data_IF_494051820315
#
_entry.id   IF_494051820315
#
_cell.length_a   1.000
_cell.length_b   1.000
_cell.length_c   1.000
_cell.angle_alpha   90.00
_cell.angle_beta   90.00
_cell.angle_gamma   90.00
#
_symmetry.space_group_name_H-M   'P 1'
#
loop_
_entity.id
_entity.type
_entity.pdbx_description
1 polymer ?
#
# COMPACT_ATOMS: atom_id res chain seq x y z
N UNK A 1 8.78 1.57 -95.86
CA UNK A 1 8.28 0.35 -95.10
C UNK A 1 9.17 1.01 -93.59
N UNK A 2 10.27 1.10 -93.37
CA UNK A 2 11.42 1.69 -92.19
C UNK A 2 10.51 2.90 -91.45
N UNK A 3 10.61 3.77 -92.39
CA UNK A 3 10.24 5.22 -91.68
C UNK A 3 9.02 4.81 -91.66
N UNK A 4 7.63 4.93 -91.88
CA UNK A 4 6.73 4.60 -91.39
C UNK A 4 6.44 3.81 -90.14
N UNK A 5 7.51 2.56 -90.53
CA UNK A 5 7.33 1.87 -88.74
C UNK A 5 8.01 2.50 -87.68
N UNK A 6 9.06 3.16 -88.16
CA UNK A 6 9.98 4.23 -87.01
C UNK A 6 8.90 5.39 -86.45
N UNK A 7 8.00 6.13 -87.59
CA UNK A 7 7.05 7.30 -86.90
C UNK A 7 6.16 6.42 -86.34
N UNK A 8 5.86 5.32 -86.73
CA UNK A 8 4.63 4.52 -85.74
C UNK A 8 4.90 3.92 -84.48
N UNK A 9 6.37 4.15 -84.12
CA UNK A 9 6.70 3.73 -82.54
C UNK A 9 7.39 5.00 -82.19
N UNK A 10 7.69 6.07 -82.53
CA UNK A 10 7.89 7.15 -82.14
C UNK A 10 6.91 7.91 -81.26
N UNK A 11 5.60 7.51 -82.24
CA UNK A 11 4.55 8.06 -81.74
C UNK A 11 3.43 7.59 -80.49
N UNK A 12 4.34 5.96 -80.70
CA UNK A 12 3.46 5.03 -79.32
C UNK A 12 4.82 5.58 -78.18
N UNK A 13 5.78 5.90 -78.44
CA UNK A 13 6.91 5.85 -77.01
C UNK A 13 6.52 7.51 -76.79
N UNK A 14 6.12 7.77 -77.66
CA UNK A 14 5.57 9.75 -77.15
C UNK A 14 4.29 9.34 -76.35
N UNK A 15 3.43 8.93 -76.90
CA UNK A 15 2.06 8.53 -75.90
C UNK A 15 2.70 8.18 -74.44
N UNK A 16 3.06 6.93 -74.61
CA UNK A 16 3.56 6.44 -73.25
C UNK A 16 4.29 7.08 -72.41
N UNK A 17 5.49 7.99 -73.03
CA UNK A 17 6.48 9.03 -72.19
C UNK A 17 5.09 10.22 -71.63
N UNK A 18 4.07 10.66 -72.50
CA UNK A 18 2.78 11.28 -71.25
C UNK A 18 2.70 9.95 -70.35
N UNK A 19 2.01 9.33 -70.42
CA UNK A 19 1.72 7.99 -69.42
C UNK A 19 2.62 8.21 -67.92
N UNK A 20 4.03 7.61 -68.52
CA UNK A 20 4.70 7.31 -67.24
C UNK A 20 5.13 9.15 -66.74
N UNK A 21 5.41 10.18 -67.62
CA UNK A 21 5.32 11.17 -66.75
C UNK A 21 4.37 11.85 -65.70
N UNK A 22 3.52 11.15 -65.97
CA UNK A 22 2.28 11.80 -64.56
C UNK A 22 2.45 11.83 -63.60
N UNK A 23 2.35 12.49 -62.78
CA UNK A 23 2.51 12.93 -60.86
C UNK A 23 1.48 12.25 -59.92
N UNK A 24 0.37 11.49 -60.27
CA UNK A 24 -0.44 10.73 -59.98
C UNK A 24 0.29 9.92 -58.73
N UNK A 25 1.44 9.65 -58.54
CA UNK A 25 2.20 9.22 -57.12
C UNK A 25 1.42 10.16 -55.71
N UNK A 26 1.75 11.57 -56.78
CA UNK A 26 1.27 12.79 -55.14
C UNK A 26 0.26 12.33 -54.57
N UNK A 27 -0.83 11.85 -54.83
CA UNK A 27 -2.10 11.79 -53.78
C UNK A 27 -2.28 10.19 -53.59
N UNK A 28 -2.38 10.04 -52.03
CA UNK A 28 -1.86 9.08 -51.60
C UNK A 28 -3.09 8.36 -51.81
N UNK A 29 -4.18 8.32 -52.37
CA UNK A 29 -5.70 7.52 -51.84
C UNK A 29 -5.21 6.07 -53.88
N UNK A 30 -5.69 5.45 -53.24
CA UNK A 30 -5.88 4.02 -54.06
C UNK A 30 -4.56 3.84 -54.47
N UNK A 31 -3.39 4.26 -53.68
CA UNK A 31 -2.11 3.86 -53.98
C UNK A 31 -1.44 2.61 -54.63
N UNK A 32 -2.44 1.20 -53.75
CA UNK A 32 -2.08 0.11 -53.88
C UNK A 32 -2.68 -0.38 -55.82
N UNK A 33 -3.80 1.12 -56.05
CA UNK A 33 -4.77 0.37 -57.49
C UNK A 33 -3.32 1.27 -58.46
N UNK A 34 -2.50 2.02 -57.71
CA UNK A 34 -1.98 3.06 -58.97
C UNK A 34 -0.97 2.20 -59.10
N UNK A 35 -0.05 1.60 -57.88
CA UNK A 35 0.92 0.44 -58.50
C UNK A 35 0.64 -0.28 -59.31
N UNK A 36 -0.31 -1.14 -59.07
CA UNK A 36 -0.84 -2.35 -60.04
C UNK A 36 -1.05 -2.00 -61.21
N UNK A 37 -1.32 -0.77 -61.91
CA UNK A 37 -2.02 -0.13 -62.86
C UNK A 37 -0.60 0.31 -63.45
N UNK A 38 0.60 0.64 -62.76
CA UNK A 38 1.80 1.12 -63.12
C UNK A 38 2.74 -0.52 -63.23
N UNK A 39 2.59 -1.44 -62.33
CA UNK A 39 3.47 -2.87 -62.80
C UNK A 39 2.12 -3.60 -64.73
N UNK A 40 0.79 -3.11 -64.13
CA UNK A 40 0.31 -3.47 -65.72
C UNK A 40 1.29 -2.58 -67.05
N UNK A 41 1.26 -1.57 -66.58
CA UNK A 41 1.69 -0.71 -67.85
C UNK A 41 3.40 -0.88 -67.87
N UNK A 42 4.38 -1.44 -67.17
CA UNK A 42 5.71 -1.49 -67.31
C UNK A 42 5.76 -3.19 -68.16
N UNK A 43 4.81 -4.24 -67.98
CA UNK A 43 4.48 -5.10 -68.45
C UNK A 43 4.33 -4.95 -69.95
N UNK A 44 3.11 -3.98 -70.19
CA UNK A 44 2.89 -3.06 -71.20
C UNK A 44 4.10 -3.27 -72.01
N UNK A 45 4.68 -2.29 -71.84
CA UNK A 45 5.70 -1.17 -72.54
C UNK A 45 7.40 -2.75 -72.19
N UNK A 46 7.57 -3.16 -71.58
CA UNK A 46 8.45 -4.67 -71.57
C UNK A 46 7.59 -5.40 -73.06
N UNK A 47 6.91 -5.91 -72.93
CA UNK A 47 6.29 -6.73 -74.48
C UNK A 47 6.58 -5.71 -75.56
N UNK A 48 6.06 -4.45 -75.38
CA UNK A 48 6.73 -4.11 -76.85
C UNK A 48 8.12 -3.69 -77.55
N UNK A 49 9.03 -4.37 -76.41
CA UNK A 49 10.42 -4.17 -76.84
C UNK A 49 11.19 -4.96 -77.85
N UNK A 50 10.47 -5.90 -78.57
CA UNK A 50 10.20 -6.71 -79.57
C UNK A 50 10.30 -5.34 -80.67
N UNK A 51 9.68 -4.57 -80.97
CA UNK A 51 9.35 -3.50 -82.01
C UNK A 51 10.65 -3.08 -82.31
N UNK A 52 11.28 -2.51 -80.86
CA UNK A 52 12.61 -1.72 -81.25
C UNK A 52 13.39 -2.44 -81.88
N UNK A 53 14.12 -3.78 -81.34
CA UNK A 53 14.56 -4.44 -81.53
C UNK A 53 14.64 -5.15 -83.05
N UNK A 54 13.45 -5.10 -83.53
CA UNK A 54 13.23 -5.21 -84.87
C UNK A 54 13.08 -4.42 -86.11
N UNK A 55 12.94 -3.22 -85.64
CA UNK A 55 13.12 -1.72 -86.43
C UNK A 55 14.96 -1.48 -86.36
N UNK A 56 15.50 -1.89 -85.16
CA UNK A 56 16.78 -2.30 -85.26
C UNK A 56 17.37 -3.10 -86.53
N UNK A 57 16.95 -4.85 -86.29
CA UNK A 57 17.70 -5.29 -87.38
C UNK A 57 17.41 -4.93 -89.07
N UNK A 58 15.94 -4.39 -89.51
CA UNK A 58 15.62 -3.57 -90.49
C UNK A 58 17.01 -2.73 -90.75
N UNK A 59 17.10 -1.29 -90.05
CA UNK A 59 17.59 -0.29 -89.91
C UNK A 59 19.09 -0.67 -90.11
N UNK A 60 19.76 -1.60 -89.58
CA UNK A 60 21.15 -1.99 -89.79
C UNK A 60 20.99 -2.58 -90.72
N UNK A 61 20.24 -3.95 -91.32
CA UNK A 61 20.44 -4.40 -92.63
C UNK A 61 20.65 -3.09 -93.72
N UNK A 62 19.45 -2.27 -93.42
CA UNK A 62 19.53 -1.38 -94.67
C UNK A 62 21.07 -0.21 -94.75
N UNK A 63 21.46 0.24 -94.00
CA UNK A 63 22.51 0.72 -93.81
C UNK A 63 23.81 -0.60 -94.30
N UNK A 64 23.44 -1.62 -93.99
CA UNK A 64 24.39 -2.57 -94.14
C UNK A 64 24.53 -2.61 -95.88
N UNK A 65 23.53 -2.67 -96.10
CA UNK A 65 23.43 -2.53 -97.82
C UNK A 65 23.58 -1.60 -98.72
N UNK A 66 23.91 -0.48 -97.56
CA UNK A 66 24.58 0.94 -97.93
C UNK A 66 23.31 1.44 -99.16
N UNK A 67 22.19 1.63 -98.58
CA UNK A 67 21.08 2.60 -98.96
C UNK A 67 21.48 3.90 -98.69
N UNK A 68 20.57 4.39 -99.99
CA UNK A 68 20.79 6.32 -100.10
C UNK A 68 20.79 7.16 -98.79
N UNK A 69 19.53 6.40 -98.11
CA UNK A 69 19.54 7.33 -96.66
C UNK A 69 20.06 6.55 -95.54
N UNK A 70 21.03 6.13 -95.61
CA UNK A 70 21.93 5.67 -94.63
C UNK A 70 21.56 6.78 -93.19
N UNK A 71 22.26 7.90 -93.64
CA UNK A 71 22.99 8.92 -92.88
C UNK A 71 21.32 8.99 -91.38
N UNK A 72 20.47 9.17 -92.66
CA UNK A 72 19.46 9.36 -92.22
C UNK A 72 17.98 8.13 -91.33
N UNK A 73 18.87 7.08 -91.68
CA UNK A 73 18.60 5.81 -90.62
C UNK A 73 19.02 5.95 -89.46
N UNK A 74 20.35 5.72 -89.32
CA UNK A 74 21.08 6.04 -88.02
C UNK A 74 20.20 6.80 -87.43
N UNK A 75 20.73 8.56 -87.73
CA UNK A 75 19.65 9.33 -86.80
C UNK A 75 18.37 8.73 -86.28
N UNK A 76 17.62 8.25 -87.13
CA UNK A 76 15.83 7.55 -86.49
C UNK A 76 16.25 6.73 -85.65
N UNK A 77 17.29 5.58 -85.68
CA UNK A 77 17.18 4.73 -84.68
C UNK A 77 18.16 5.54 -83.23
N UNK A 78 18.68 6.12 -83.38
CA UNK A 78 19.80 6.65 -82.42
C UNK A 78 18.50 7.44 -81.63
N UNK A 79 17.66 8.26 -82.36
CA UNK A 79 16.43 9.27 -81.00
C UNK A 79 15.55 8.19 -80.51
N UNK A 80 15.21 7.30 -81.28
CA UNK A 80 13.89 6.08 -80.71
C UNK A 80 14.79 5.67 -79.50
N UNK A 81 16.10 5.03 -79.68
CA UNK A 81 16.37 4.94 -78.86
C UNK A 81 16.73 5.62 -77.54
N UNK A 82 17.05 6.86 -77.75
CA UNK A 82 17.56 8.27 -76.94
C UNK A 82 15.64 8.45 -76.19
N UNK A 83 14.68 7.96 -76.84
CA UNK A 83 13.29 7.72 -76.31
C UNK A 83 12.83 6.85 -75.95
N UNK A 84 13.28 5.61 -76.46
CA UNK A 84 12.90 4.34 -75.62
C UNK A 84 13.42 4.57 -73.68
N UNK A 85 14.83 5.06 -73.68
CA UNK A 85 15.51 5.02 -73.08
C UNK A 85 14.86 5.96 -71.69
N UNK A 86 14.79 7.14 -72.47
CA UNK A 86 14.00 8.12 -71.60
C UNK A 86 13.10 7.48 -70.92
N UNK A 87 11.99 6.45 -71.67
CA UNK A 87 10.81 6.27 -71.55
C UNK A 87 10.75 4.94 -70.41
N UNK A 88 12.12 4.42 -69.90
CA UNK A 88 12.38 3.32 -69.18
C UNK A 88 12.49 4.07 -68.32
N UNK A 89 13.94 4.99 -67.78
CA UNK A 89 14.06 5.93 -67.22
C UNK A 89 12.50 6.63 -66.03
N UNK A 90 11.60 6.98 -67.35
CA UNK A 90 10.48 7.71 -66.16
C UNK A 90 10.13 6.67 -66.18
N UNK A 91 9.46 5.72 -66.25
CA UNK A 91 8.66 4.42 -65.63
C UNK A 91 9.79 4.08 -64.35
N UNK A 92 11.15 3.94 -64.38
CA UNK A 92 11.74 3.41 -63.08
C UNK A 92 11.49 4.68 -62.31
N UNK A 93 11.07 6.00 -62.44
CA UNK A 93 11.06 7.00 -61.40
C UNK A 93 9.99 6.67 -61.42
N UNK A 94 8.93 6.92 -61.98
CA UNK A 94 7.92 6.55 -61.21
C UNK A 94 7.01 5.60 -60.63
N UNK A 95 7.88 4.43 -60.78
CA UNK A 95 7.77 2.88 -59.88
C UNK A 95 8.18 3.48 -58.54
N UNK A 96 9.71 4.05 -58.38
CA UNK A 96 10.53 4.25 -57.50
C UNK A 96 9.85 4.97 -56.31
N UNK A 97 8.75 6.33 -56.86
CA UNK A 97 8.23 7.30 -56.41
C UNK A 97 6.72 6.71 -56.01
N UNK A 98 6.49 5.59 -56.70
CA UNK A 98 4.97 4.94 -56.35
C UNK A 98 5.33 3.91 -55.43
N UNK A 99 6.29 3.53 -55.23
CA UNK A 99 6.64 2.88 -54.01
C UNK A 99 7.32 3.55 -52.77
N UNK A 100 8.25 4.51 -52.46
CA UNK A 100 8.08 5.68 -51.99
C UNK A 100 6.85 6.20 -51.16
N UNK A 101 5.94 6.34 -51.76
CA UNK A 101 4.57 7.00 -51.25
C UNK A 101 4.33 5.79 -50.30
N UNK A 102 3.94 4.50 -51.12
CA UNK A 102 3.34 3.40 -49.88
C UNK A 102 3.78 3.21 -48.64
N UNK A 103 5.03 3.60 -48.51
CA UNK A 103 5.89 3.33 -47.66
C UNK A 103 5.73 3.96 -46.59
N UNK A 104 6.01 5.96 -46.96
CA UNK A 104 5.68 6.46 -46.45
C UNK A 104 3.76 6.54 -45.68
N UNK A 105 2.77 6.69 -46.29
CA UNK A 105 2.02 6.53 -46.16
C UNK A 105 1.27 5.30 -44.82
N UNK A 106 2.15 4.13 -44.76
CA UNK A 106 2.31 3.04 -44.05
C UNK A 106 2.58 3.13 -43.00
N UNK A 107 3.86 3.80 -42.79
CA UNK A 107 4.66 4.61 -41.70
C UNK A 107 3.44 5.20 -40.72
N UNK A 108 3.38 6.43 -41.58
CA UNK A 108 2.11 7.39 -41.03
C UNK A 108 0.95 7.25 -40.31
N UNK A 109 0.42 6.03 -41.24
CA UNK A 109 -0.71 5.34 -40.66
C UNK A 109 -0.64 4.78 -39.27
N UNK A 110 0.69 3.94 -39.29
CA UNK A 110 1.13 3.36 -37.87
C UNK A 110 1.75 4.38 -36.91
N UNK A 111 2.14 5.04 -37.13
CA UNK A 111 2.91 6.43 -36.14
C UNK A 111 0.81 6.78 -35.74
N UNK A 112 -0.16 6.85 -36.68
CA UNK A 112 -0.98 7.31 -35.75
C UNK A 112 -1.74 6.76 -35.24
N UNK A 113 -1.91 5.28 -35.85
CA UNK A 113 -2.33 4.12 -34.62
C UNK A 113 -1.90 4.22 -33.68
N UNK A 114 -0.74 4.14 -32.96
CA UNK A 114 0.12 4.37 -31.79
C UNK A 114 0.11 5.14 -31.46
N UNK A 115 -0.12 6.84 -31.87
CA UNK A 115 -0.21 7.24 -31.08
C UNK A 115 -2.00 7.94 -30.52
N UNK A 116 -2.52 7.09 -31.17
CA UNK A 116 -4.12 7.33 -30.71
C UNK A 116 -4.44 6.65 -29.74
N UNK A 117 -3.76 5.33 -29.60
CA UNK A 117 -3.49 4.68 -28.30
C UNK A 117 -2.57 5.01 -26.89
N UNK A 118 -1.39 5.67 -27.41
CA UNK A 118 -0.99 6.40 -26.47
C UNK A 118 -1.67 7.71 -25.76
N UNK A 119 -2.71 8.65 -26.36
CA UNK A 119 -3.31 9.58 -25.94
C UNK A 119 -4.52 8.98 -25.18
N UNK A 120 -5.20 7.86 -25.37
CA UNK A 120 -6.42 6.81 -24.51
C UNK A 120 -5.51 6.37 -23.01
N UNK A 121 -3.98 5.89 -23.18
CA UNK A 121 -3.75 5.40 -22.77
C UNK A 121 -2.98 6.95 -21.35
N UNK A 122 -2.70 7.52 -22.23
CA UNK A 122 -2.08 8.95 -21.33
C UNK A 122 -3.49 9.68 -20.55
N UNK A 123 -4.50 10.00 -21.03
CA UNK A 123 -6.09 10.11 -20.15
C UNK A 123 -6.59 9.16 -18.97
N UNK A 124 -6.36 7.69 -19.08
CA UNK A 124 -6.31 6.99 -17.96
C UNK A 124 -5.73 7.35 -17.09
N UNK A 125 -4.12 6.92 -17.61
CA UNK A 125 -3.27 7.44 -16.14
C UNK A 125 -3.51 8.58 -15.39
N UNK A 126 -3.73 9.62 -16.58
CA UNK A 126 -4.04 10.96 -15.22
C UNK A 126 -5.22 11.46 -14.51
N UNK A 127 -6.00 10.24 -14.17
CA UNK A 127 -6.69 10.09 -13.30
C UNK A 127 -6.03 10.14 -12.02
N UNK A 128 -6.63 10.86 -11.40
CA UNK A 128 -6.34 11.76 -10.03
C UNK A 128 -7.01 10.99 -8.87
N UNK A 129 -7.84 9.79 -9.16
CA UNK A 129 -8.28 8.83 -8.01
C UNK A 129 -7.39 8.29 -7.35
N UNK A 130 -7.43 8.48 -6.14
CA UNK A 130 -6.74 7.58 -5.16
C UNK A 130 -7.30 6.91 -3.91
N UNK A 131 -7.52 5.78 -3.37
CA UNK A 131 -8.14 4.57 -3.09
C UNK A 131 -8.11 5.67 -1.54
N UNK A 132 -9.75 5.22 -1.05
CA UNK A 132 -10.23 5.83 0.23
C UNK A 132 -9.51 4.94 1.25
N UNK A 133 -9.65 3.62 1.07
CA UNK A 133 -9.52 2.58 2.16
C UNK A 133 -8.56 1.47 1.69
N UNK A 134 -7.79 0.37 2.23
CA UNK A 134 -6.87 -0.16 1.86
C UNK A 134 -7.28 -1.12 0.25
N UNK A 135 -8.61 -1.34 0.64
CA UNK A 135 -9.16 -2.44 -0.05
C UNK A 135 -9.34 -1.69 -1.41
N UNK A 136 -9.58 -0.79 -1.73
CA UNK A 136 -9.94 0.35 -2.70
C UNK A 136 -8.81 0.46 -3.43
N UNK A 137 -7.66 1.06 -2.39
CA UNK A 137 -6.17 1.48 -3.36
C UNK A 137 -6.08 -0.19 -4.24
N UNK A 138 -5.62 -1.35 -3.09
CA UNK A 138 -5.56 -2.63 -3.94
C UNK A 138 -6.22 -3.32 -4.81
N UNK A 139 -7.41 -2.59 -4.93
CA UNK A 139 -8.22 -2.81 -5.97
C UNK A 139 -7.90 -1.79 -7.65
N UNK A 140 -7.50 -0.64 -7.27
CA UNK A 140 -6.48 0.49 -8.25
C UNK A 140 -5.29 0.20 -8.27
N UNK A 141 -4.89 -0.95 -7.57
CA UNK A 141 -3.10 -1.69 -7.94
C UNK A 141 -3.05 -2.87 -8.82
N UNK A 142 -4.65 -3.51 -8.74
CA UNK A 142 -4.71 -4.53 -9.63
C UNK A 142 -4.92 -3.99 -11.00
N UNK A 143 -5.81 -3.31 -11.31
CA UNK A 143 -6.33 -2.48 -12.84
C UNK A 143 -5.06 -1.61 -13.11
N UNK A 144 -4.16 -1.14 -12.09
CA UNK A 144 -3.03 -0.44 -12.98
C UNK A 144 -1.75 -1.75 -13.37
N UNK A 145 -1.81 -2.56 -12.38
CA UNK A 145 -0.88 -4.06 -13.33
C UNK A 145 -1.31 -4.65 -14.15
N UNK A 146 -2.78 -5.01 -14.82
CA UNK A 146 -3.72 -4.89 -16.05
C UNK A 146 -2.74 -4.19 -16.96
N UNK A 147 -2.72 -2.66 -16.99
CA UNK A 147 -2.57 -1.69 -17.33
C UNK A 147 -0.87 -1.68 -17.82
N UNK A 148 -0.46 -1.88 -16.80
CA UNK A 148 1.06 -2.40 -17.12
C UNK A 148 1.52 -3.12 -18.02
N UNK A 149 0.68 -4.37 -18.29
CA UNK A 149 0.72 -5.68 -19.22
C UNK A 149 0.37 -4.67 -20.55
N UNK A 150 -0.85 -3.89 -20.52
CA UNK A 150 -1.34 -3.66 -21.83
C UNK A 150 0.09 -2.79 -22.28
N UNK A 151 0.63 -1.82 -21.23
CA UNK A 151 1.79 -0.96 -21.52
C UNK A 151 3.14 -1.61 -22.65
N UNK A 152 3.09 -2.85 -22.08
CA UNK A 152 4.38 -3.85 -22.16
C UNK A 152 4.09 -4.76 -23.74
N UNK A 153 2.99 -4.64 -23.72
CA UNK A 153 2.52 -5.79 -24.91
C UNK A 153 2.50 -4.65 -26.42
N UNK A 154 2.17 -3.29 -26.25
CA UNK A 154 2.53 -2.61 -26.89
C UNK A 154 3.91 -1.70 -27.25
N UNK A 155 4.69 -2.44 -26.40
CA UNK A 155 6.22 -1.41 -26.80
C UNK A 155 7.19 -1.81 -27.93
N UNK A 156 6.51 -3.35 -28.39
CA UNK A 156 7.32 -3.97 -29.62
C UNK A 156 6.28 -2.84 -30.89
N UNK A 157 5.54 -2.68 -30.43
CA UNK A 157 5.21 -1.89 -31.66
C UNK A 157 5.35 -0.18 -32.39
N UNK A 158 5.90 0.57 -31.15
CA UNK A 158 6.99 1.77 -30.74
C UNK A 158 8.13 1.20 -31.36
N UNK A 159 8.61 0.24 -31.33
CA UNK A 159 9.82 -0.40 -31.58
C UNK A 159 10.17 -0.52 -33.37
N UNK A 160 8.98 -1.58 -33.73
CA UNK A 160 8.32 -1.58 -35.38
C UNK A 160 8.30 -0.47 -35.63
N UNK A 161 7.74 0.44 -35.20
CA UNK A 161 7.33 1.63 -36.09
C UNK A 161 8.70 3.21 -36.15
N UNK A 162 9.24 2.76 -35.39
CA UNK A 162 10.78 3.21 -34.80
C UNK A 162 11.95 2.76 -36.39
N UNK A 163 11.70 1.51 -36.37
CA UNK A 163 12.85 0.36 -37.09
C UNK A 163 12.22 0.62 -38.34
N UNK A 164 10.84 1.03 -39.10
CA UNK A 164 10.63 1.57 -40.38
C UNK A 164 11.36 3.08 -40.32
N UNK A 165 10.72 3.98 -39.33
CA UNK A 165 11.29 5.40 -39.63
C UNK A 165 12.79 5.32 -39.72
N UNK A 166 13.75 3.75 -39.21
CA UNK A 166 14.99 4.20 -39.41
C UNK A 166 15.36 3.66 -40.63
N UNK A 167 14.76 2.82 -41.28
CA UNK A 167 14.77 2.20 -42.32
C UNK A 167 14.46 3.44 -43.75
N UNK A 168 13.54 4.01 -43.64
CA UNK A 168 13.05 5.43 -44.06
C UNK A 168 14.14 6.29 -44.36
N UNK A 169 15.02 6.42 -43.09
CA UNK A 169 16.05 8.07 -42.87
C UNK A 169 17.16 6.66 -43.60
N UNK A 170 17.35 5.93 -43.75
CA UNK A 170 18.66 5.22 -44.20
C UNK A 170 19.02 5.17 -46.06
N UNK A 171 17.43 4.84 -46.16
CA UNK A 171 17.29 4.90 -47.68
C UNK A 171 17.29 6.52 -48.22
N UNK A 172 17.39 7.54 -47.47
CA UNK A 172 17.24 8.56 -47.90
C UNK A 172 15.88 9.03 -48.50
N UNK A 173 15.15 8.82 -48.20
CA UNK A 173 13.48 9.10 -48.33
C UNK A 173 13.39 10.36 -48.57
N UNK A 174 12.61 10.48 -49.91
CA UNK A 174 12.04 12.10 -50.48
C UNK A 174 11.37 13.23 -49.40
N UNK A 175 10.59 12.28 -48.52
CA UNK A 175 10.21 13.01 -47.49
C UNK A 175 10.96 12.89 -45.67
N UNK A 176 12.60 12.71 -45.63
CA UNK A 176 13.04 12.44 -44.53
C UNK A 176 12.74 13.54 -43.40
N UNK A 177 12.49 15.08 -43.43
CA UNK A 177 12.27 15.91 -42.40
C UNK A 177 11.16 15.67 -41.83
N UNK A 178 9.92 14.90 -42.38
CA UNK A 178 8.36 14.61 -42.06
C UNK A 178 8.84 12.99 -41.19
N UNK A 179 9.49 12.64 -41.85
CA UNK A 179 9.69 10.81 -41.23
C UNK A 179 10.49 11.27 -39.60
N UNK A 180 11.60 11.84 -39.34
CA UNK A 180 12.31 12.48 -38.44
C UNK A 180 11.17 12.88 -37.98
N UNK A 181 10.16 14.26 -38.18
CA UNK A 181 9.34 15.00 -37.02
C UNK A 181 8.52 13.87 -36.60
N UNK A 182 8.15 12.43 -36.98
CA UNK A 182 6.95 12.04 -36.74
C UNK A 182 7.16 11.19 -35.66
N UNK A 183 8.82 10.27 -35.83
CA UNK A 183 9.57 9.48 -34.95
C UNK A 183 10.05 10.21 -33.64
N UNK A 184 10.07 11.65 -33.64
CA UNK A 184 10.21 12.25 -32.60
C UNK A 184 9.14 12.20 -31.81
N UNK A 185 8.22 12.62 -32.58
CA UNK A 185 6.86 13.00 -31.43
C UNK A 185 6.33 11.82 -31.00
N UNK A 186 6.43 10.32 -32.15
CA UNK A 186 5.61 9.63 -31.22
C UNK A 186 6.84 8.82 -29.80
N UNK A 187 8.36 9.08 -29.88
CA UNK A 187 9.21 8.83 -28.93
C UNK A 187 9.02 9.88 -27.63
N UNK A 188 8.69 11.30 -28.07
CA UNK A 188 8.39 11.92 -26.97
C UNK A 188 7.15 11.70 -26.18
N UNK A 189 6.09 11.20 -27.05
CA UNK A 189 4.98 10.62 -26.18
C UNK A 189 4.88 9.98 -25.53
N UNK A 190 5.98 8.53 -26.29
CA UNK A 190 5.71 7.42 -25.18
C UNK A 190 6.67 7.36 -23.98
N UNK A 191 7.99 8.46 -23.90
CA UNK A 191 8.31 9.06 -23.04
C UNK A 191 7.64 9.57 -21.75
N UNK A 192 6.60 10.15 -22.53
CA UNK A 192 5.81 10.87 -21.30
C UNK A 192 4.90 10.00 -20.98
N UNK A 193 4.16 9.10 -21.45
CA UNK A 193 3.61 8.34 -20.75
C UNK A 193 3.97 7.13 -20.02
N UNK A 194 4.68 7.07 -19.96
CA UNK A 194 6.04 6.08 -19.05
C UNK A 194 6.36 7.17 -18.03
N UNK A 195 6.89 8.22 -17.94
CA UNK A 195 6.63 9.21 -16.87
C UNK A 195 5.41 9.15 -15.85
N UNK A 196 4.32 9.22 -16.28
CA UNK A 196 3.05 9.16 -15.88
C UNK A 196 2.56 8.24 -15.51
N UNK A 197 3.08 7.21 -16.06
CA UNK A 197 3.13 5.25 -15.36
C UNK A 197 4.13 5.64 -14.39
N UNK A 198 5.12 5.80 -14.41
CA UNK A 198 6.23 5.98 -13.04
C UNK A 198 5.51 6.49 -11.93
N UNK A 199 4.92 7.85 -12.18
CA UNK A 199 4.50 8.77 -10.74
C UNK A 199 3.24 8.00 -10.40
N UNK A 200 2.14 7.60 -11.43
CA UNK A 200 0.71 6.37 -10.53
C UNK A 200 1.23 5.57 -10.07
N UNK A 201 2.22 4.35 -10.16
CA UNK A 201 2.85 3.47 -9.92
C UNK A 201 3.44 4.22 -8.30
N UNK A 202 4.08 5.35 -8.38
CA UNK A 202 4.32 5.61 -6.87
C UNK A 202 3.56 5.73 -6.13
N UNK A 203 2.50 6.86 -6.71
CA UNK A 203 1.44 7.18 -6.10
C UNK A 203 0.53 6.39 -4.83
N UNK A 204 0.11 5.30 -6.11
CA UNK A 204 -0.60 3.95 -5.71
C UNK A 204 0.30 3.04 -4.44
N UNK A 205 1.59 3.29 -4.62
CA UNK A 205 2.39 2.58 -3.28
C UNK A 205 2.31 2.80 -2.05
N UNK A 206 2.24 4.73 -2.18
CA UNK A 206 2.35 5.38 -1.25
C UNK A 206 1.05 5.38 -0.51
N UNK A 207 0.07 5.59 -1.05
CA UNK A 207 -1.47 5.25 -0.81
C UNK A 207 -1.60 3.86 -0.22
N UNK A 208 -1.28 2.96 -0.94
CA UNK A 208 -1.43 1.90 -0.04
C UNK A 208 -0.76 1.27 1.03
N UNK A 209 0.75 1.96 1.19
CA UNK A 209 1.73 1.98 2.67
C UNK A 209 0.67 2.80 3.39
N UNK A 210 0.55 4.28 3.18
CA UNK A 210 -0.48 5.18 4.29
C UNK A 210 -1.53 4.38 5.01
N UNK A 211 -2.73 3.72 3.98
CA UNK A 211 -4.09 2.68 4.14
C UNK A 211 -3.54 2.31 5.15
N UNK A 212 -2.59 1.20 4.62
CA UNK A 212 -2.15 -0.31 5.94
C UNK A 212 -1.81 0.41 7.08
N UNK A 213 -1.08 1.48 7.00
CA UNK A 213 -0.89 2.12 8.12
C UNK A 213 -2.05 2.42 9.20
N UNK A 214 -3.28 3.05 8.27
CA UNK A 214 -4.82 3.74 8.94
C UNK A 214 -5.01 2.55 9.74
N UNK A 215 -5.31 1.47 9.08
CA UNK A 215 -6.27 0.18 9.44
C UNK A 215 -5.31 -0.24 10.56
N UNK A 216 -3.89 -0.41 10.55
CA UNK A 216 -3.42 -0.82 11.94
C UNK A 216 -3.72 -0.27 13.10
N UNK A 217 -3.50 1.12 12.79
CA UNK A 217 -3.70 2.01 13.87
C UNK A 217 -5.31 2.56 14.54
N UNK A 218 -6.49 2.17 13.21
CA UNK A 218 -7.45 1.89 13.78
C UNK A 218 -7.99 0.32 14.73
N UNK A 219 -7.32 -0.46 14.20
CA UNK A 219 -7.34 -1.82 14.81
C UNK A 219 -6.44 -1.79 16.12
N UNK A 220 -5.32 -0.80 16.50
CA UNK A 220 -4.55 -1.11 17.91
C UNK A 220 -5.52 0.47 18.88
N UNK A 221 -6.18 1.32 17.98
CA UNK A 221 -7.15 2.60 18.79
C UNK A 221 -8.00 1.66 19.10
N UNK A 222 -8.74 0.44 18.46
CA UNK A 222 -9.70 -0.12 18.96
C UNK A 222 -9.35 -1.24 19.97
N UNK A 223 -8.72 -1.78 20.07
CA UNK A 223 -8.02 -2.66 21.11
C UNK A 223 -7.75 -1.57 22.43
N UNK A 224 -7.38 -0.74 22.49
CA UNK A 224 -6.85 0.34 23.07
C UNK A 224 -8.31 1.06 24.00
N UNK A 225 -9.61 1.37 23.11
CA UNK A 225 -10.71 1.30 23.82
C UNK A 225 -11.85 0.70 24.28
N UNK A 226 -11.26 -0.91 23.85
CA UNK A 226 -11.58 -2.32 24.13
C UNK A 226 -11.27 -2.18 26.17
N UNK A 227 -9.86 -2.20 26.13
CA UNK A 227 -8.97 -2.19 27.48
C UNK A 227 -9.60 -0.69 28.17
N UNK A 228 -10.00 0.45 27.77
CA UNK A 228 -10.89 1.13 28.57
C UNK A 228 -11.69 1.35 29.16
N UNK A 229 -12.52 0.66 28.31
CA UNK A 229 -13.92 0.17 28.95
C UNK A 229 -13.52 -0.67 30.42
N UNK A 230 -12.89 -1.27 30.46
CA UNK A 230 -12.59 -2.73 31.70
C UNK A 230 -12.13 -2.08 32.45
N UNK A 231 -10.57 -0.58 32.33
CA UNK A 231 -10.46 -0.10 33.15
C UNK A 231 -10.74 0.89 33.81
N UNK A 232 -11.84 1.51 33.16
CA UNK A 232 -12.81 2.20 33.95
C UNK A 232 -14.20 1.95 34.60
N UNK A 233 -13.79 0.64 35.57
CA UNK A 233 -14.99 -0.10 36.37
C UNK A 233 -14.04 0.86 37.65
N UNK A 234 -15.14 1.07 38.31
CA UNK A 234 -15.50 1.69 39.72
C UNK A 234 -15.13 0.70 40.59
N UNK A 235 -15.28 -0.78 40.44
CA UNK A 235 -15.39 -1.90 41.50
C UNK A 235 -14.16 -2.32 41.42
N UNK A 236 -13.81 -2.13 42.56
CA UNK A 236 -12.28 -2.46 43.53
C UNK A 236 -12.73 -3.46 44.45
N UNK A 237 -14.19 -4.43 44.63
CA UNK A 237 -14.37 -5.32 45.69
C UNK A 237 -14.87 -4.75 46.84
N UNK A 238 -15.29 -6.14 47.59
CA UNK A 238 -16.12 -5.94 49.07
C UNK A 238 -15.71 -6.21 50.23
N UNK A 239 -14.65 -7.38 49.84
CA UNK A 239 -14.15 -8.22 50.62
C UNK A 239 -12.92 -8.80 50.34
N UNK A 240 -12.37 -9.73 50.98
CA UNK A 240 -10.20 -9.75 50.81
C UNK A 240 -10.36 -10.62 49.63
N UNK A 241 -11.42 -11.91 49.24
CA UNK A 241 -11.34 -12.69 48.27
C UNK A 241 -11.64 -12.03 46.90
N UNK A 242 -12.48 -11.29 46.87
CA UNK A 242 -13.26 -10.33 45.81
C UNK A 242 -12.14 -9.55 45.49
N UNK A 243 -11.65 -8.64 46.45
CA UNK A 243 -10.17 -7.90 45.74
C UNK A 243 -9.25 -8.47 45.55
N UNK A 244 -8.62 -9.58 45.99
CA UNK A 244 -7.29 -10.65 45.65
C UNK A 244 -8.09 -10.88 43.75
N UNK A 245 -9.18 -11.50 43.59
CA UNK A 245 -9.57 -11.90 42.50
C UNK A 245 -9.53 -10.63 41.59
N UNK A 246 -9.79 -9.75 41.51
CA UNK A 246 -9.62 -8.35 40.44
C UNK A 246 -8.45 -8.03 40.64
N UNK A 247 -7.52 -8.09 41.79
CA UNK A 247 -6.18 -7.82 41.74
C UNK A 247 -5.70 -8.52 40.55
N UNK A 248 -5.84 -10.18 40.20
CA UNK A 248 -5.14 -10.89 39.44
C UNK A 248 -5.76 -11.20 37.97
N UNK A 249 -6.67 -10.38 37.66
CA UNK A 249 -7.50 -10.20 36.61
C UNK A 249 -6.74 -8.78 35.89
N UNK A 250 -6.75 -8.03 36.58
CA UNK A 250 -5.76 -6.67 36.66
C UNK A 250 -4.23 -7.16 36.20
N UNK A 251 -3.60 -7.95 36.69
CA UNK A 251 -2.30 -8.60 36.06
C UNK A 251 -2.07 -9.06 34.67
N UNK A 252 -4.02 -9.73 34.51
CA UNK A 252 -3.68 -10.05 33.15
C UNK A 252 -3.97 -8.50 31.60
N UNK A 253 -4.44 -8.01 32.39
CA UNK A 253 -4.54 -6.29 31.40
C UNK A 253 -3.26 -5.54 31.84
N UNK A 254 -2.44 -5.76 32.40
CA UNK A 254 -1.23 -5.12 32.57
C UNK A 254 -0.38 -6.03 31.83
N UNK A 255 -0.61 -7.41 31.21
CA UNK A 255 0.09 -8.07 30.44
C UNK A 255 0.11 -7.69 28.79
N UNK A 256 -1.20 -7.79 28.72
CA UNK A 256 -1.93 -7.08 27.48
C UNK A 256 -1.71 -5.52 27.45
N UNK A 257 -1.41 -4.76 28.32
CA UNK A 257 -1.08 -3.52 27.93
C UNK A 257 0.52 -3.76 27.65
N UNK A 258 1.36 -4.66 27.96
CA UNK A 258 2.80 -4.38 27.49
C UNK A 258 2.95 -4.71 25.82
N UNK A 259 1.68 -5.59 25.65
CA UNK A 259 1.65 -5.79 24.09
C UNK A 259 1.19 -4.87 23.49
N UNK A 260 0.45 -4.45 23.77
CA UNK A 260 -0.17 -3.15 23.56
C UNK A 260 1.30 -1.92 23.12
N UNK A 261 1.85 -1.88 24.17
CA UNK A 261 3.11 -0.92 24.31
C UNK A 261 4.13 -0.88 23.14
N UNK A 262 4.34 -2.04 22.77
CA UNK A 262 4.97 -2.90 21.84
C UNK A 262 4.42 -2.11 20.15
N UNK A 263 2.88 -2.92 20.00
CA UNK A 263 2.30 -2.37 19.42
C UNK A 263 2.55 -0.96 18.57
N UNK A 264 2.46 0.09 19.70
CA UNK A 264 1.90 1.28 19.67
C UNK A 264 3.51 1.86 19.57
N UNK A 265 4.66 1.42 19.72
CA UNK A 265 6.05 1.91 19.39
C UNK A 265 6.20 1.64 18.30
N UNK A 266 6.11 0.14 17.52
CA UNK A 266 5.94 -0.13 15.84
C UNK A 266 5.73 0.73 15.36
N UNK A 267 3.81 1.40 15.44
CA UNK A 267 3.03 2.31 14.84
C UNK A 267 3.73 3.40 14.63
N UNK A 268 5.09 3.61 15.49
CA UNK A 268 5.62 5.23 15.75
C UNK A 268 6.76 5.49 15.13
N UNK A 269 7.61 4.04 15.10
CA UNK A 269 8.41 4.12 13.93
C UNK A 269 8.15 3.81 12.88
N UNK A 270 6.88 2.92 12.43
CA UNK A 270 6.56 3.33 10.94
C UNK A 270 5.89 4.67 10.42
N UNK A 271 5.10 5.15 11.71
CA UNK A 271 4.42 6.61 10.97
C UNK A 271 5.72 7.75 10.70
N UNK A 272 6.80 7.33 11.68
CA UNK A 272 8.10 8.66 11.49
C UNK A 272 8.82 8.25 9.87
N UNK A 273 8.93 6.80 9.33
CA UNK A 273 9.45 5.96 8.29
C UNK A 273 8.54 6.87 7.42
N UNK A 274 7.21 6.75 6.90
CA UNK A 274 6.24 7.38 6.38
C UNK A 274 5.97 8.84 6.27
N UNK A 275 6.68 9.70 6.98
CA UNK A 275 6.87 10.89 7.36
C UNK A 275 7.66 11.17 6.34
N UNK A 276 8.92 10.77 6.46
CA UNK A 276 10.31 10.78 5.48
C UNK A 276 10.24 10.66 4.41
N UNK A 277 9.25 9.54 3.72
CA UNK A 277 9.11 9.32 2.38
C UNK A 277 7.64 10.10 1.74
N UNK A 278 6.65 9.99 2.36
CA UNK A 278 5.35 10.69 1.72
C UNK A 278 5.36 12.10 2.19
N UNK A 279 5.90 12.79 1.95
CA UNK A 279 5.45 14.05 2.60
C UNK A 279 4.34 15.46 2.88
N UNK A 280 3.87 14.69 1.56
CA UNK A 280 2.26 15.13 1.20
C UNK A 280 1.63 14.74 2.35
N UNK A 281 1.68 13.89 2.73
CA UNK A 281 0.77 13.15 3.43
C UNK A 281 1.04 12.73 5.11
N UNK A 282 2.25 13.44 5.19
CA UNK A 282 3.04 13.82 6.54
C UNK A 282 2.16 13.98 7.40
N UNK A 283 1.76 14.98 7.46
CA UNK A 283 0.45 15.85 8.28
C UNK A 283 -0.71 15.09 9.01
N UNK A 284 -1.08 14.09 8.02
CA UNK A 284 -1.99 13.24 8.24
C UNK A 284 -1.64 12.00 9.21
N UNK A 285 -0.06 11.42 8.79
CA UNK A 285 0.09 10.30 9.44
C UNK A 285 0.52 10.95 11.09
N UNK A 286 1.22 11.76 11.04
CA UNK A 286 1.62 13.01 12.28
C UNK A 286 0.44 12.80 13.31
N UNK A 287 -0.85 13.69 12.72
CA UNK A 287 -2.18 13.43 13.37
C UNK A 287 -2.49 12.03 13.80
N UNK A 288 -2.52 11.02 13.13
CA UNK A 288 -2.94 9.91 13.16
C UNK A 288 -2.06 9.26 14.52
N UNK A 289 -0.73 9.36 14.27
CA UNK A 289 0.02 8.79 15.27
C UNK A 289 0.18 9.19 16.66
N UNK A 290 -0.67 10.98 16.53
CA UNK A 290 -0.36 11.84 17.86
C UNK A 290 -1.93 11.40 18.37
N UNK A 291 -2.82 11.20 17.79
CA UNK A 291 -3.88 9.95 18.59
C UNK A 291 -3.81 9.11 19.45
N UNK A 292 -2.97 8.03 18.66
CA UNK A 292 -2.53 6.54 19.07
C UNK A 292 -1.60 6.96 20.46
N UNK A 293 -1.01 7.80 20.14
CA UNK A 293 0.07 8.30 21.67
C UNK A 293 -0.77 9.13 22.78
N UNK A 294 -1.65 10.07 22.57
CA UNK A 294 -2.66 10.50 23.01
C UNK A 294 -4.01 9.32 23.47
N UNK A 295 -4.33 9.03 23.74
CA UNK A 295 -5.27 7.81 23.66
C UNK A 295 -4.44 6.53 24.51
N UNK A 296 -3.37 5.88 24.49
CA UNK A 296 -2.68 5.24 25.01
C UNK A 296 -2.10 5.56 26.37
N UNK A 297 -1.87 6.50 26.48
CA UNK A 297 -0.72 7.40 27.84
C UNK A 297 -2.49 7.62 28.52
N UNK A 298 -3.98 8.15 28.01
CA UNK A 298 -4.47 7.92 28.75
C UNK A 298 -5.33 6.83 29.08
N UNK A 299 -5.05 5.66 28.79
CA UNK A 299 -5.31 4.11 29.23
C UNK A 299 -3.94 3.67 30.19
N UNK A 300 -2.93 4.08 30.01
CA UNK A 300 -1.68 4.02 31.02
C UNK A 300 -2.12 4.61 32.17
N UNK A 301 -2.77 5.78 32.36
CA UNK A 301 -2.76 6.73 33.27
C UNK A 301 -3.91 5.84 34.81
N UNK A 302 -5.02 5.48 33.58
CA UNK A 302 -6.05 4.89 34.12
C UNK A 302 -5.74 3.20 35.12
N UNK A 303 -4.90 2.52 34.33
CA UNK A 303 -4.37 1.22 34.68
C UNK A 303 -3.76 1.70 35.53
N UNK A 304 -2.76 2.03 35.94
CA UNK A 304 -2.13 3.09 37.26
C UNK A 304 -2.78 3.30 38.53
N UNK A 305 -4.08 4.14 38.24
CA UNK A 305 -4.79 4.48 38.56
C UNK A 305 -5.87 3.10 39.47
N UNK A 306 -6.18 2.68 38.31
CA UNK A 306 -7.02 1.52 39.07
C UNK A 306 -5.78 0.64 40.13
N UNK A 307 -4.90 -0.10 39.54
CA UNK A 307 -3.73 -0.70 40.30
C UNK A 307 -3.94 -0.07 41.99
N UNK A 308 -3.49 0.90 41.75
CA UNK A 308 -3.42 1.88 43.04
C UNK A 308 -4.96 1.83 43.86
N UNK A 309 -5.70 1.59 43.09
CA UNK A 309 -7.11 1.74 44.06
C UNK A 309 -6.99 0.54 44.57
N UNK A 310 -6.93 -0.60 43.88
CA UNK A 310 -7.26 -1.98 43.78
C UNK A 310 -6.00 -2.90 45.37
N UNK A 311 -5.09 -2.32 45.44
CA UNK A 311 -4.34 -2.00 46.40
C UNK A 311 -4.51 -1.65 47.52
N UNK A 312 -5.10 -0.16 47.34
CA UNK A 312 -5.94 0.47 48.68
C UNK A 312 -6.99 -0.39 49.24
N UNK A 313 -7.30 -1.11 48.58
CA UNK A 313 -9.19 -1.62 48.61
C UNK A 313 -8.22 -2.63 49.65
N UNK A 314 -7.21 -3.60 49.11
CA UNK A 314 -6.94 -4.95 49.40
C UNK A 314 -6.25 -4.95 51.26
N UNK A 315 -5.69 -3.51 50.96
CA UNK A 315 -4.98 -3.22 52.23
C UNK A 315 -6.52 -3.01 53.39
N UNK A 316 -7.18 -2.50 53.12
CA UNK A 316 -8.56 -2.08 53.98
C UNK A 316 -9.28 -3.13 54.20
N UNK A 317 -9.45 -3.87 53.26
CA UNK A 317 -10.50 -5.26 53.53
C UNK A 317 -9.48 -6.52 54.08
N UNK A 318 -8.34 -6.24 54.24
CA UNK A 318 -7.11 -7.43 54.89
C UNK A 318 -7.40 -6.99 56.46
N UNK A 319 -7.15 -5.46 56.87
CA UNK A 319 -7.47 -4.87 58.15
C UNK A 319 -8.47 -5.08 58.44
N UNK A 320 -10.17 -5.31 57.55
CA UNK A 320 -10.93 -5.29 58.46
C UNK A 320 -11.56 -7.27 58.56
N UNK A 321 -10.82 -7.81 57.61
CA UNK A 321 -10.63 -9.21 57.46
C UNK A 321 -10.15 -9.39 59.55
N UNK A 322 -8.35 -9.14 59.49
CA UNK A 322 -7.98 -9.11 60.80
C UNK A 322 -8.76 -8.86 62.08
N UNK A 323 -9.50 -7.30 61.83
CA UNK A 323 -9.93 -7.11 62.95
C UNK A 323 -11.39 -7.80 63.33
N UNK A 324 -12.09 -8.24 61.83
CA UNK A 324 -13.18 -9.54 62.80
C UNK A 324 -12.81 -10.52 63.25
N UNK A 325 -11.46 -11.14 62.60
CA UNK A 325 -11.18 -12.52 63.74
C UNK A 325 -10.55 -12.33 64.54
N UNK A 326 -9.95 -11.02 65.56
CA UNK A 326 -9.22 -10.62 66.68
C UNK A 326 -10.86 -10.30 67.75
N UNK A 327 -11.85 -9.71 66.84
CA UNK A 327 -13.16 -9.31 67.76
C UNK A 327 -13.86 -10.70 68.05
N UNK A 328 -13.90 -11.41 66.83
CA UNK A 328 -14.30 -13.11 67.11
C UNK A 328 -13.71 -13.55 68.24
N UNK A 329 -12.79 -13.46 68.28
CA UNK A 329 -11.60 -14.34 68.99
C UNK A 329 -11.62 -14.03 70.46
N UNK A 330 -12.19 -12.44 70.54
CA UNK A 330 -12.08 -11.73 72.13
C UNK A 330 -13.48 -12.39 72.59
N UNK A 331 -14.64 -12.15 71.66
CA UNK A 331 -15.87 -12.40 72.17
C UNK A 331 -15.65 -13.93 72.92
N UNK A 332 -15.20 -14.73 72.18
CA UNK A 332 -14.96 -16.32 72.50
C UNK A 332 -13.87 -16.49 73.52
N UNK A 333 -13.05 -15.86 73.66
CA UNK A 333 -12.47 -15.59 74.72
C UNK A 333 -12.92 -15.34 76.10
N UNK A 334 -13.20 -14.12 76.17
CA UNK A 334 -14.68 -13.65 77.16
C UNK A 334 -15.35 -14.35 77.77
N UNK A 335 -15.96 -14.98 76.18
CA UNK A 335 -17.61 -16.10 77.02
C UNK A 335 -17.03 -17.23 77.74
N UNK A 336 -15.31 -18.27 77.45
CA UNK A 336 -14.90 -18.82 78.40
C UNK A 336 -14.63 -18.74 79.56
N UNK A 337 -13.75 -17.30 79.59
CA UNK A 337 -13.30 -16.69 81.18
C UNK A 337 -14.34 -16.39 82.24
N UNK A 338 -15.69 -16.48 81.46
CA UNK A 338 -16.76 -15.74 82.51
C UNK A 338 -17.68 -17.18 82.62
N UNK A 339 -17.40 -18.19 81.73
CA UNK A 339 -18.40 -19.43 82.06
C UNK A 339 -17.93 -20.25 83.06
N UNK A 340 -16.42 -19.48 83.69
CA UNK A 340 -15.61 -20.48 84.82
C UNK A 340 -16.39 -20.74 86.33
N UNK A 341 -16.91 -21.51 86.77
CA UNK A 341 -17.88 -21.61 87.81
C UNK A 341 -16.66 -21.79 89.41
N UNK A 342 -16.88 -20.99 90.22
CA UNK A 342 -15.96 -21.34 91.32
C UNK A 342 -15.75 -22.54 91.77
N UNK A 343 -14.92 -23.30 92.29
CA UNK A 343 -14.59 -24.77 92.59
C UNK A 343 -15.19 -24.82 94.18
N UNK A 344 -15.54 -26.19 93.53
CA UNK A 344 -16.02 -26.69 95.58
C UNK A 344 -14.90 -27.63 96.69
N UNK A 345 -13.80 -27.45 95.61
CA UNK A 345 -12.70 -28.18 96.78
C UNK A 345 -11.91 -27.80 96.40
N UNK A 346 -10.52 -28.25 97.03
CA UNK A 346 -8.94 -27.76 96.69
C UNK A 346 -8.28 -28.31 95.11
N UNK A 347 -8.82 -29.29 94.41
CA UNK A 347 -8.09 -30.09 93.12
C UNK A 347 -8.84 -29.01 92.19
N UNK A 348 -10.29 -28.81 92.72
CA UNK A 348 -11.09 -27.84 91.56
C UNK A 348 -10.30 -26.53 91.24
N UNK A 349 -9.85 -25.84 92.69
CA UNK A 349 -9.49 -24.46 92.75
C UNK A 349 -8.11 -24.55 91.71
N UNK A 350 -7.01 -25.45 92.26
CA UNK A 350 -6.06 -25.74 91.71
C UNK A 350 -5.89 -25.90 89.88
N UNK A 351 -7.09 -26.77 89.60
CA UNK A 351 -7.09 -27.09 88.03
C UNK A 351 -7.94 -25.11 87.33
N UNK A 352 -8.74 -24.55 88.58
CA UNK A 352 -8.61 -23.39 88.00
C UNK A 352 -8.03 -22.46 87.65
N UNK A 353 -6.91 -22.25 88.66
CA UNK A 353 -5.99 -21.49 88.38
C UNK A 353 -5.26 -21.67 87.52
N UNK A 354 -4.79 -23.11 86.99
CA UNK A 354 -4.24 -23.61 85.96
C UNK A 354 -4.73 -23.13 84.45
N UNK A 355 -6.27 -23.26 84.16
CA UNK A 355 -7.00 -22.93 83.12
C UNK A 355 -6.68 -21.21 83.30
N UNK A 356 -6.97 -20.85 83.84
CA UNK A 356 -7.17 -19.29 84.08
C UNK A 356 -5.41 -18.70 83.67
N UNK A 357 -4.71 -19.72 84.00
CA UNK A 357 -2.96 -19.30 83.70
C UNK A 357 -2.67 -19.84 82.03
N UNK A 358 -3.42 -20.85 81.74
CA UNK A 358 -3.56 -20.95 80.18
C UNK A 358 -4.50 -19.83 79.60
N UNK A 359 -5.46 -19.58 79.77
CA UNK A 359 -6.06 -18.38 79.22
C UNK A 359 -5.11 -17.25 78.88
N UNK A 360 -4.26 -16.68 79.80
CA UNK A 360 -3.26 -15.82 79.73
C UNK A 360 -2.51 -15.73 78.76
N UNK A 361 -1.96 -17.59 78.99
CA UNK A 361 -0.80 -17.54 77.73
C UNK A 361 -1.54 -17.56 76.26
N UNK A 362 -2.61 -17.94 76.28
CA UNK A 362 -3.14 -17.85 74.71
C UNK A 362 -3.62 -16.07 74.62
N UNK A 363 -4.11 -14.90 75.41
CA UNK A 363 -4.04 -13.71 75.79
C UNK A 363 -2.62 -12.85 74.79
N UNK A 364 -1.69 -13.50 75.94
CA UNK A 364 -0.15 -13.30 75.63
C UNK A 364 0.51 -13.45 74.11
N UNK A 365 -0.22 -15.02 73.76
CA UNK A 365 0.31 -15.38 72.22
C UNK A 365 -0.31 -14.51 70.73
N UNK A 366 -1.39 -13.77 71.30
CA UNK A 366 -2.26 -13.10 70.63
C UNK A 366 -2.08 -11.40 70.37
N UNK A 367 -0.83 -11.08 71.76
CA UNK A 367 -0.73 -9.68 71.72
C UNK A 367 0.07 -8.96 70.23
N UNK A 368 0.80 -10.01 69.15
CA UNK A 368 1.47 -9.41 68.30
C UNK A 368 0.50 -9.33 67.19
N UNK A 369 -0.28 -10.04 66.75
CA UNK A 369 -1.76 -10.17 65.88
C UNK A 369 -2.89 -8.42 66.22
N UNK A 370 -2.77 -8.55 67.43
CA UNK A 370 -3.46 -6.88 67.90
C UNK A 370 -2.22 -5.48 67.14
N UNK A 371 -0.92 -5.99 67.59
CA UNK A 371 -0.37 -4.96 67.61
C UNK A 371 -0.02 -4.72 65.76
N UNK A 372 0.12 -6.00 65.28
CA UNK A 372 0.35 -5.99 63.05
C UNK A 372 -1.35 -5.06 62.87
N UNK A 373 -2.17 -5.93 63.63
CA UNK A 373 -3.50 -5.44 62.93
C UNK A 373 -3.29 -3.76 63.34
N UNK A 374 -3.14 -3.09 64.86
CA UNK A 374 -2.82 -1.49 64.81
C UNK A 374 -2.21 -0.91 64.11
N UNK A 375 -1.29 -1.67 63.65
CA UNK A 375 -0.02 -0.80 62.87
C UNK A 375 -0.65 -0.84 61.13
N UNK A 376 -1.36 -1.47 61.07
CA UNK A 376 -1.87 -1.67 59.50
C UNK A 376 -2.73 -0.95 59.83
N UNK A 377 -3.93 -0.72 60.44
CA UNK A 377 -5.09 0.09 60.52
C UNK A 377 -4.40 1.75 60.31
N UNK A 378 -3.38 2.32 61.63
CA UNK A 378 -2.53 3.02 61.09
C UNK A 378 -2.07 3.68 59.89
N UNK A 379 -1.14 3.08 59.54
CA UNK A 379 -0.88 2.90 58.09
C UNK A 379 -2.23 3.57 56.75
N UNK A 380 -2.89 2.96 57.24
CA UNK A 380 -4.18 3.20 56.37
C UNK A 380 -4.86 4.43 56.71
N UNK A 381 -4.46 4.73 57.78
CA UNK A 381 -4.93 6.20 58.26
C UNK A 381 -4.12 7.13 57.63
N UNK A 382 -2.60 7.19 57.55
CA UNK A 382 -2.05 7.44 57.08
C UNK A 382 -2.07 8.14 55.73
N UNK A 383 -2.38 6.78 54.96
CA UNK A 383 -2.64 6.91 53.27
C UNK A 383 -4.20 7.64 53.07
N UNK A 384 -4.95 8.02 54.32
CA UNK A 384 -5.76 8.37 54.31
C UNK A 384 -6.87 7.55 53.42
N UNK A 385 -7.22 6.33 53.42
CA UNK A 385 -7.74 5.32 53.15
C UNK A 385 -8.96 5.40 54.42
N UNK A 386 -10.60 4.99 53.68
CA UNK A 386 -11.86 4.59 54.36
C UNK A 386 -11.55 5.35 55.81
N UNK A 387 -11.19 6.38 56.49
CA UNK A 387 -10.27 6.84 57.67
C UNK A 387 -11.32 7.11 58.72
N UNK A 388 -12.72 7.44 58.28
CA UNK A 388 -13.29 7.65 59.67
C UNK A 388 -13.71 5.51 60.01
N UNK A 389 -13.32 5.05 59.07
CA UNK A 389 -14.25 3.71 59.54
C UNK A 389 -13.46 3.11 60.12
N UNK A 390 -12.10 2.77 59.46
CA UNK A 390 -10.77 2.44 60.00
C UNK A 390 -10.07 3.38 61.77
N UNK A 391 -10.51 4.45 62.03
CA UNK A 391 -10.61 5.21 63.31
C UNK A 391 -11.36 4.25 64.11
N UNK A 392 -12.39 4.42 63.80
CA UNK A 392 -13.62 3.63 64.38
C UNK A 392 -13.47 2.19 65.04
N UNK A 393 -12.71 0.94 64.02
CA UNK A 393 -12.73 0.15 63.87
C UNK A 393 -11.35 -0.09 64.77
N UNK A 394 -10.07 0.80 65.20
CA UNK A 394 -8.67 0.72 65.74
C UNK A 394 -9.55 1.36 67.70
N UNK A 395 -10.12 2.00 67.66
CA UNK A 395 -10.69 2.49 68.62
C UNK A 395 -11.41 1.28 69.59
N UNK A 396 -12.60 0.46 68.65
CA UNK A 396 -13.14 -0.23 69.05
C UNK A 396 -12.19 -1.91 69.41
N UNK A 397 -11.24 -2.30 68.73
CA UNK A 397 -10.37 -3.15 68.71
C UNK A 397 -9.53 -2.90 70.01
N UNK A 398 -8.87 -1.74 70.45
CA UNK A 398 -8.31 -1.26 71.30
C UNK A 398 -8.95 -1.69 72.59
N UNK A 399 -10.37 -0.79 72.86
CA UNK A 399 -11.51 -1.38 73.62
C UNK A 399 -11.78 -2.78 74.08
N UNK A 400 -11.76 -3.44 73.25
CA UNK A 400 -12.29 -4.98 73.48
C UNK A 400 -10.80 -5.76 74.07
N UNK A 401 -9.85 -5.39 73.31
CA UNK A 401 -8.61 -5.82 73.88
C UNK A 401 -8.32 -5.90 75.67
N UNK A 402 -8.69 -4.45 75.82
CA UNK A 402 -8.57 -3.51 77.30
C UNK A 402 -9.73 -4.31 78.17
N UNK A 403 -11.00 -4.18 78.07
CA UNK A 403 -11.86 -5.27 78.05
C UNK A 403 -11.65 -6.56 78.19
N UNK A 404 -10.71 -7.59 77.48
CA UNK A 404 -10.35 -8.88 77.63
C UNK A 404 -9.55 -9.02 79.01
N UNK A 405 -8.62 -8.13 78.64
CA UNK A 405 -7.16 -7.56 80.12
C UNK A 405 -8.51 -7.65 81.32
N UNK A 406 -8.98 -6.74 81.82
CA UNK A 406 -9.65 -6.64 82.77
C UNK A 406 -10.17 -7.43 83.04
N UNK A 407 -11.30 -8.45 82.42
CA UNK A 407 -11.58 -9.23 83.02
C UNK A 407 -11.01 -10.45 83.36
N UNK A 408 -10.01 -11.22 82.73
CA UNK A 408 -8.87 -12.09 83.06
C UNK A 408 -8.55 -11.47 84.58
N UNK A 409 -8.16 -10.51 84.66
CA UNK A 409 -7.40 -9.82 86.13
C UNK A 409 -8.80 -9.69 87.23
N UNK A 410 -9.73 -9.60 86.80
CA UNK A 410 -10.78 -9.52 87.90
C UNK A 410 -11.41 -10.71 87.95
N UNK A 411 -11.14 -11.49 87.59
CA UNK A 411 -11.11 -13.53 87.40
C UNK A 411 -10.11 -13.61 88.41
N UNK A 412 -8.58 -13.23 88.18
CA UNK A 412 -7.55 -13.60 89.03
C UNK A 412 -7.83 -13.38 90.31
N UNK A 413 -8.29 -12.12 90.55
CA UNK A 413 -8.42 -11.68 92.30
C UNK A 413 -9.33 -12.78 92.74
N UNK A 414 -10.39 -12.92 92.01
CA UNK A 414 -11.38 -13.62 92.25
C UNK A 414 -11.02 -14.82 92.71
N UNK A 415 -10.32 -15.82 91.94
CA UNK A 415 -9.70 -17.51 92.31
C UNK A 415 -8.81 -16.89 93.62
N UNK A 416 -8.01 -15.90 93.49
CA UNK A 416 -7.06 -15.89 94.64
C UNK A 416 -7.91 -15.47 96.18
N UNK A 417 -9.06 -15.07 96.30
CA UNK A 417 -9.83 -15.38 97.54
C UNK A 417 -10.03 -16.02 97.76
#
# INVERSE_FOLDING_TARGET
YFKRDADELESWINEKLQTASDESYRDPTNLQAKIQKHQAFEAEVAAHSNAIVHLDQIGYEMINQQHFATDVIRHRLDELHRLWELLLSKLADKGLKLQQALVLVQFQRQCDEVMFWIKDKEQLVATDEIGQDLEHVELLQRKFDEFQKDMASQESRIVDVNEQADQLIRDQHPELELVVKRKDELNESWQRLRQLTLLRQEKLFGAHEIQRFNRDANETIAWITEKDVVLSSDDYGRDLVSVQTLQRKHEGIERDLAALSDKVDTLGQEAHRLCGIHEDLADQTRAKHSEIVSTWEQLKSKALDRRRRLDESYLLHQFLADFRDLISWVHDMKAIISADELAKDVAGAEALLERHQEHWGEIDARADSFRVSGEAGHRLLEQNISRDEVNEKLIQLSNEKQSLTALWEDRRILYEQ
#
